data_IF_884430190192
#
_entry.id   IF_884430190192
#
_cell.length_a   1.000
_cell.length_b   1.000
_cell.length_c   1.000
_cell.angle_alpha   90.00
_cell.angle_beta   90.00
_cell.angle_gamma   90.00
#
_symmetry.space_group_name_H-M   'P 1'
#
loop_
_entity.id
_entity.type
_entity.pdbx_description
1 polymer ?
#
# COMPACT_ATOMS: atom_id res chain seq x y z
N UNK A 1 -16.58 18.37 19.20
CA UNK A 1 -16.19 17.53 19.71
C UNK A 1 -15.96 15.93 18.69
N UNK A 2 -16.93 16.29 17.36
CA UNK A 2 -17.16 14.93 16.57
C UNK A 2 -16.11 14.94 15.85
N UNK A 3 -15.44 16.37 14.64
CA UNK A 3 -14.32 16.12 14.11
C UNK A 3 -13.11 15.04 14.74
N UNK A 4 -12.82 15.08 15.50
CA UNK A 4 -11.30 14.34 16.08
C UNK A 4 -11.35 12.87 15.79
N UNK A 5 -12.74 12.39 15.92
CA UNK A 5 -12.93 10.80 16.01
C UNK A 5 -12.87 10.58 14.37
N UNK A 6 -13.48 11.27 13.74
CA UNK A 6 -13.20 10.86 12.44
C UNK A 6 -11.90 10.48 11.64
N UNK A 7 -10.67 11.19 12.45
CA UNK A 7 -9.34 10.49 11.83
C UNK A 7 -8.92 9.21 11.87
N UNK A 8 -8.94 8.80 13.27
CA UNK A 8 -8.82 7.39 13.47
C UNK A 8 -9.81 6.05 12.75
N UNK A 9 -11.15 6.42 13.09
CA UNK A 9 -11.88 5.51 11.98
C UNK A 9 -11.91 5.80 10.33
N UNK A 10 -11.11 6.66 9.71
CA UNK A 10 -10.59 7.00 8.25
C UNK A 10 -9.56 6.02 8.05
N UNK A 11 -8.31 6.03 9.00
CA UNK A 11 -7.53 5.07 9.15
C UNK A 11 -7.42 4.01 9.29
N UNK A 12 -8.64 3.32 9.79
CA UNK A 12 -9.20 2.27 10.04
C UNK A 12 -9.58 1.49 9.09
N UNK A 13 -10.40 2.34 8.61
CA UNK A 13 -11.30 1.88 7.28
C UNK A 13 -10.28 2.13 5.96
N UNK A 14 -9.51 2.91 5.98
CA UNK A 14 -8.46 3.07 4.59
C UNK A 14 -7.31 1.66 5.24
N UNK A 15 -6.97 1.07 5.86
CA UNK A 15 -5.99 -0.16 6.13
C UNK A 15 -6.61 -1.33 5.87
N UNK A 16 -7.82 -1.47 6.74
CA UNK A 16 -9.16 -2.43 6.18
C UNK A 16 -9.26 -2.55 4.55
N UNK A 17 -9.76 -1.66 4.10
CA UNK A 17 -9.96 -1.72 2.92
C UNK A 17 -8.32 -2.10 1.89
N UNK A 18 -7.02 -1.84 2.67
CA UNK A 18 -6.18 -2.12 1.79
C UNK A 18 -5.75 -3.77 1.60
N UNK A 19 -6.04 -4.29 3.32
CA UNK A 19 -6.10 -5.84 3.83
C UNK A 19 -6.50 -6.58 2.70
N UNK A 20 -8.10 -5.85 2.66
CA UNK A 20 -9.47 -6.58 1.75
C UNK A 20 -8.50 -6.46 0.56
N UNK A 21 -7.71 -5.92 -0.11
CA UNK A 21 -7.44 -5.42 -1.97
C UNK A 21 -6.46 -6.59 -1.55
N UNK A 22 -5.21 -6.15 -0.73
CA UNK A 22 -3.91 -7.06 -0.82
C UNK A 22 -4.80 -8.93 -0.75
N UNK A 23 -5.32 -9.11 -0.02
CA UNK A 23 -5.92 -10.55 0.24
C UNK A 23 -7.27 -10.86 -0.90
N UNK A 24 -7.18 -10.16 -1.62
CA UNK A 24 -8.21 -10.07 -3.27
C UNK A 24 -7.50 -11.54 -3.80
N UNK A 25 -8.94 -12.60 -4.29
CA UNK A 25 -8.59 -13.85 -4.58
C UNK A 25 -8.08 -13.53 -6.00
N UNK A 26 -8.04 -12.61 -6.66
CA UNK A 26 -7.16 -12.40 -8.13
C UNK A 26 -6.09 -12.13 -7.58
N UNK A 27 -5.16 -12.84 -7.56
CA UNK A 27 -3.50 -12.16 -7.03
C UNK A 27 -2.90 -11.23 -8.02
N UNK A 28 -3.19 -10.49 -9.50
CA UNK A 28 -2.99 -10.04 -10.43
C UNK A 28 -3.68 -8.45 -9.65
N UNK A 29 -4.86 -8.92 -9.51
CA UNK A 29 -5.47 -7.49 -8.86
C UNK A 29 -4.95 -7.02 -6.90
N UNK A 30 -4.32 -7.88 -6.57
CA UNK A 30 -3.64 -7.85 -5.34
C UNK A 30 -2.34 -7.20 -5.85
N UNK A 31 -1.89 -7.61 -6.54
CA UNK A 31 -0.44 -7.58 -6.88
C UNK A 31 -0.46 -5.76 -7.33
N UNK A 32 -1.36 -5.25 -8.73
CA UNK A 32 -1.82 -4.04 -8.82
C UNK A 32 -2.17 -2.83 -7.81
N UNK A 33 -3.04 -3.45 -6.94
CA UNK A 33 -3.46 -3.00 -5.71
C UNK A 33 -2.14 -2.23 -4.97
N UNK A 34 -0.91 -3.83 -4.11
CA UNK A 34 0.29 -3.41 -3.79
C UNK A 34 0.86 -2.25 -4.47
N UNK A 35 1.22 -2.20 -5.99
CA UNK A 35 1.98 -1.31 -6.61
C UNK A 35 1.22 0.15 -6.64
N UNK A 36 -0.15 -0.26 -6.76
CA UNK A 36 -0.74 1.27 -6.80
C UNK A 36 0.08 2.16 -5.43
N UNK A 37 -0.70 1.66 -4.43
CA UNK A 37 0.44 1.69 -2.99
C UNK A 37 1.38 2.37 -2.86
N UNK A 38 2.13 1.37 -3.31
CA UNK A 38 3.60 1.63 -3.36
C UNK A 38 3.78 3.51 -3.96
N UNK A 39 3.20 2.93 -5.14
CA UNK A 39 3.33 5.19 -6.00
C UNK A 39 2.79 6.15 -5.50
N UNK A 40 1.92 5.87 -4.65
CA UNK A 40 0.87 6.39 -3.43
C UNK A 40 2.48 7.05 -2.44
N UNK A 41 2.99 6.44 -2.09
CA UNK A 41 3.74 6.29 -0.78
C UNK A 41 5.50 6.93 -1.98
N UNK A 42 5.68 6.64 -2.92
CA UNK A 42 6.34 7.41 -3.39
C UNK A 42 6.42 8.87 -3.47
N UNK A 43 5.55 9.50 -3.19
CA UNK A 43 5.13 11.05 -2.79
C UNK A 43 5.00 11.43 -1.61
N UNK A 44 5.67 10.19 -0.44
CA UNK A 44 5.80 10.76 0.82
C UNK A 44 7.55 10.26 1.06
N UNK A 45 8.09 9.90 0.29
CA UNK A 45 9.57 9.70 -0.10
C UNK A 45 9.73 7.87 0.15
N UNK A 46 8.82 7.59 0.06
CA UNK A 46 9.02 5.99 -0.04
C UNK A 46 9.92 5.23 -1.83
N UNK A 47 10.42 4.40 -1.64
CA UNK A 47 11.27 3.71 -3.33
C UNK A 47 10.30 2.72 -3.59
N UNK A 48 10.04 2.94 -4.77
CA UNK A 48 9.57 1.21 -5.48
C UNK A 48 10.18 0.79 -5.76
N UNK A 49 10.56 -0.63 -5.39
CA UNK A 49 11.44 -1.75 -6.29
C UNK A 49 10.92 -2.13 -7.65
N UNK A 50 12.06 -2.36 -8.56
CA UNK A 50 11.82 -2.40 -10.19
C UNK A 50 11.34 -3.54 -9.97
N UNK A 51 11.84 -4.77 -9.20
CA UNK A 51 11.00 -6.05 -9.18
C UNK A 51 9.79 -5.97 -8.83
N UNK A 52 9.16 -5.22 -8.07
CA UNK A 52 7.79 -5.01 -7.89
C UNK A 52 6.40 -3.77 -9.32
N UNK A 53 7.67 -3.50 -9.93
CA UNK A 53 6.93 -2.43 -11.02
C UNK A 53 6.94 -3.85 -12.08
N UNK A 54 7.33 -4.66 -12.43
CA UNK A 54 7.65 -5.69 -13.23
C UNK A 54 6.93 -6.78 -12.95
N UNK A 55 6.68 -6.86 -11.82
CA UNK A 55 5.46 -7.99 -11.37
C UNK A 55 4.25 -6.55 -11.04
N UNK A 56 3.76 -5.81 -11.33
CA UNK A 56 2.40 -5.36 -11.58
C UNK A 56 2.23 -4.97 -13.16
N UNK A 57 3.43 -4.36 -13.80
CA UNK A 57 3.40 -4.84 -15.31
C UNK A 57 3.18 -6.36 -15.66
N UNK A 58 3.55 -7.46 -15.45
CA UNK A 58 3.20 -8.52 -15.81
C UNK A 58 1.70 -9.18 -15.29
N UNK A 59 0.95 -8.64 -14.15
CA UNK A 59 0.37 -8.78 -13.42
C UNK A 59 -1.23 -7.89 -14.13
N UNK A 60 -0.50 -6.53 -14.89
CA UNK A 60 -1.89 -6.24 -16.01
C UNK A 60 -1.80 -6.22 -17.17
N UNK A 61 -0.32 -7.00 -17.77
CA UNK A 61 -0.42 -7.11 -19.46
C UNK A 61 -0.24 -8.51 -19.45
N UNK A 62 -0.09 -9.34 -18.69
CA UNK A 62 -0.68 -10.90 -18.66
C UNK A 62 -1.53 -11.40 -18.32
N UNK A 63 -2.04 -12.26 -19.65
CA UNK A 63 -3.10 -13.58 -19.26
C UNK A 63 -2.65 -14.54 -18.16
N UNK A 64 -1.44 -14.14 -18.20
CA UNK A 64 -1.58 -15.36 -16.36
C UNK A 64 -1.78 -15.04 -14.89
N UNK A 65 -2.21 -15.67 -14.41
CA UNK A 65 -2.37 -15.68 -12.90
C UNK A 65 -1.51 -15.65 -12.36
N UNK A 66 -0.66 -14.41 -11.49
CA UNK A 66 0.91 -14.73 -10.94
C UNK A 66 0.47 -15.73 -10.00
N UNK A 67 1.21 -16.10 -9.15
CA UNK A 67 1.26 -16.83 -8.16
C UNK A 67 1.17 -16.51 -6.61
N UNK A 68 0.65 -16.94 -5.55
CA UNK A 68 0.69 -17.03 -4.57
C UNK A 68 1.93 -16.25 -4.24
N UNK A 69 3.30 -16.53 -4.43
CA UNK A 69 4.11 -16.07 -3.84
C UNK A 69 4.40 -14.71 -4.59
N UNK A 70 4.49 -14.60 -5.93
CA UNK A 70 4.81 -13.59 -6.18
C UNK A 70 3.97 -12.09 -5.65
N UNK A 71 2.17 -12.36 -4.92
CA UNK A 71 1.40 -12.00 -4.30
C UNK A 71 2.39 -11.54 -3.15
N UNK A 72 2.38 -12.30 -2.16
CA UNK A 72 2.94 -12.29 -0.62
C UNK A 72 4.20 -10.84 -0.98
N UNK A 73 5.14 -11.53 -2.10
CA UNK A 73 6.34 -10.69 -2.30
C UNK A 73 5.65 -9.05 -2.26
N UNK A 74 4.88 -9.06 -3.21
CA UNK A 74 4.42 -7.39 -3.17
C UNK A 74 3.82 -6.66 -2.82
N UNK A 75 3.19 -7.68 -1.41
CA UNK A 75 2.32 -7.40 -0.47
C UNK A 75 3.31 -6.75 1.01
N UNK A 76 4.43 -7.77 1.16
CA UNK A 76 5.50 -7.48 2.14
C UNK A 76 6.52 -6.40 1.63
N UNK A 77 6.45 -6.08 0.40
CA UNK A 77 7.13 -4.95 -0.36
C UNK A 77 6.35 -3.43 0.58
N UNK A 78 5.28 -3.42 0.26
CA UNK A 78 4.33 -2.64 0.26
C UNK A 78 4.33 -2.58 1.98
N UNK A 79 3.93 -3.29 2.90
CA UNK A 79 4.46 -3.11 4.32
C UNK A 79 5.53 -2.84 4.64
N UNK A 80 6.77 -3.18 3.87
CA UNK A 80 7.98 -2.79 4.76
C UNK A 80 8.39 -1.21 4.14
N UNK A 81 7.98 -0.88 2.63
CA UNK A 81 7.84 0.84 2.50
C UNK A 81 6.96 1.48 3.48
N UNK A 82 6.00 1.18 3.59
CA UNK A 82 5.33 1.95 4.24
C UNK A 82 5.65 1.99 5.76
N UNK A 83 6.36 0.90 6.80
CA UNK A 83 6.90 1.63 7.39
C UNK A 83 8.36 1.86 7.54
N UNK A 84 8.99 2.01 6.42
CA UNK A 84 9.85 2.96 5.96
C UNK A 84 9.42 4.37 6.29
N UNK A 85 8.99 4.41 5.66
CA UNK A 85 8.05 6.05 5.19
C UNK A 85 7.51 6.50 6.22
N UNK A 86 7.00 5.57 7.17
CA UNK A 86 6.09 5.93 7.97
C UNK A 86 7.57 6.32 9.79
N UNK A 87 8.43 5.69 9.51
CA UNK A 87 9.50 5.85 10.41
C UNK A 87 10.80 7.10 9.61
N UNK A 88 10.81 7.39 8.53
CA UNK A 88 11.58 8.51 7.89
C UNK A 88 10.22 10.16 7.76
N UNK A 89 9.12 10.22 7.97
CA UNK A 89 8.99 11.12 7.89
C UNK A 89 8.61 12.25 9.41
N UNK A 90 9.06 13.12 9.02
CA UNK A 90 9.05 13.96 9.94
C UNK A 90 7.52 14.14 11.02
N UNK A 91 7.30 14.07 12.01
CA UNK A 91 6.20 13.75 13.23
C UNK A 91 5.09 14.75 12.63
N UNK A 92 4.78 15.98 11.62
CA UNK A 92 3.96 16.40 11.14
C UNK A 92 3.31 15.80 10.34
N UNK A 93 4.02 15.38 9.03
CA UNK A 93 4.02 14.72 7.89
C UNK A 93 3.71 13.19 8.40
N UNK A 94 4.19 12.80 9.19
CA UNK A 94 3.78 11.74 10.13
C UNK A 94 1.99 11.65 10.00
N UNK A 95 2.03 12.14 10.77
CA UNK A 95 0.57 12.67 11.80
C UNK A 95 -0.19 12.61 10.19
N UNK A 96 0.13 13.57 9.03
CA UNK A 96 -0.91 13.49 7.83
C UNK A 96 -0.96 12.36 7.34
N UNK A 97 -0.27 11.36 6.84
CA UNK A 97 -0.22 10.21 6.28
C UNK A 97 -0.31 9.44 7.48
N UNK A 98 -0.85 9.15 8.40
CA UNK A 98 -1.11 8.29 9.15
C UNK A 98 -2.41 8.12 9.13
N UNK A 99 -3.16 9.75 9.55
CA UNK A 99 -4.16 10.35 9.93
C UNK A 99 -5.67 10.69 9.08
N UNK A 100 -5.03 11.70 8.29
CA UNK A 100 -5.40 12.54 6.90
C UNK A 100 -5.35 11.51 5.89
N UNK A 101 -4.60 10.72 5.26
CA UNK A 101 -4.20 10.13 4.26
C UNK A 101 -4.61 8.47 4.54
N UNK A 102 -4.41 7.82 5.47
CA UNK A 102 -4.35 6.55 6.01
C UNK A 102 -3.72 5.81 5.17
N UNK A 103 -2.28 6.24 5.06
CA UNK A 103 -1.07 5.38 4.13
C UNK A 103 -0.18 5.15 4.81
N UNK A 104 -0.11 5.52 6.14
CA UNK A 104 0.79 5.20 7.24
C UNK A 104 -0.38 4.69 8.11
#
# INVERSE_FOLDING_TARGET
>A
MLLVLAFPIRRAIGRSRREKRFSQANTNQAVIAAYLYLKKLEKWGGQTSEEIFELAKKARFSPHTLTEEERQAAVQAAHTVSTQVDKALPWYKRFCCRYILGLC
#
